data_IF_952337150578
#
_entry.id   IF_952337150578
#
_cell.length_a   1.000
_cell.length_b   1.000
_cell.length_c   1.000
_cell.angle_alpha   90.00
_cell.angle_beta   90.00
_cell.angle_gamma   90.00
#
_symmetry.space_group_name_H-M   'P 1'
#
loop_
_entity.id
_entity.type
_entity.pdbx_description
1 polymer ?
#
# COMPACT_ATOMS: atom_id res chain seq x y z
N UNK A 1 -16.89 -25.57 0.74
CA UNK A 1 -16.76 -24.08 0.05
C UNK A 1 -16.39 -23.07 0.99
N UNK A 2 -16.08 -22.78 2.16
CA UNK A 2 -16.37 -21.89 3.23
C UNK A 2 -15.10 -21.17 3.28
N UNK A 3 -13.72 -21.95 3.49
CA UNK A 3 -12.35 -21.87 3.21
C UNK A 3 -11.98 -20.90 1.91
N UNK A 4 -12.37 -21.00 0.74
CA UNK A 4 -11.80 -19.70 0.03
C UNK A 4 -12.10 -18.40 -0.22
N UNK A 5 -13.67 -18.37 0.47
CA UNK A 5 -14.51 -16.98 0.68
C UNK A 5 -14.22 -16.48 1.80
N UNK A 6 -13.89 -17.19 2.46
CA UNK A 6 -12.75 -16.54 3.94
C UNK A 6 -11.29 -16.31 3.44
N UNK A 7 -10.64 -16.62 3.35
CA UNK A 7 -9.29 -16.24 2.55
C UNK A 7 -9.27 -15.01 1.95
N UNK A 8 -10.24 -14.72 0.72
CA UNK A 8 -10.67 -14.05 0.04
C UNK A 8 -11.01 -12.63 0.93
N UNK A 9 -11.74 -12.82 1.70
CA UNK A 9 -12.04 -11.40 3.00
C UNK A 9 -11.10 -11.06 3.70
N UNK A 10 -9.86 -12.27 4.19
CA UNK A 10 -8.96 -12.24 5.17
C UNK A 10 -8.35 -10.74 4.27
N UNK A 11 -7.81 -11.22 3.07
CA UNK A 11 -7.00 -10.68 2.54
C UNK A 11 -7.53 -9.25 1.54
N UNK A 12 -8.88 -9.14 0.95
CA UNK A 12 -9.26 -7.81 0.97
C UNK A 12 -9.50 -6.82 2.41
N UNK A 13 -9.74 -7.19 3.33
CA UNK A 13 -9.66 -6.47 4.63
C UNK A 13 -7.92 -6.13 4.60
N UNK A 14 -7.26 -7.05 4.67
CA UNK A 14 -5.42 -6.61 4.78
C UNK A 14 -5.40 -5.49 3.75
N UNK A 15 -5.92 -5.79 2.50
CA UNK A 15 -5.78 -4.65 1.58
C UNK A 15 -6.26 -3.37 2.18
N UNK A 16 -7.36 -3.27 2.47
CA UNK A 16 -7.84 -1.96 2.89
C UNK A 16 -6.99 -1.65 4.05
N UNK A 17 -6.66 -2.40 4.96
CA UNK A 17 -5.74 -2.20 6.13
C UNK A 17 -4.69 -1.22 6.03
N UNK A 18 -4.03 -2.06 5.30
CA UNK A 18 -2.71 -1.86 4.42
C UNK A 18 -2.46 -0.09 3.71
N UNK A 19 -3.52 0.00 2.88
CA UNK A 19 -4.04 1.14 2.23
C UNK A 19 -4.06 1.95 3.00
N UNK A 20 -4.62 1.91 4.13
CA UNK A 20 -4.80 3.35 4.82
C UNK A 20 -3.14 3.59 6.07
N UNK A 21 -2.97 2.41 6.05
CA UNK A 21 -1.70 2.78 6.50
C UNK A 21 -0.51 3.78 5.56
N UNK A 22 -0.55 2.98 4.39
CA UNK A 22 0.12 3.70 3.49
C UNK A 22 -0.26 5.03 3.37
N UNK A 23 -1.54 5.52 3.13
CA UNK A 23 -2.45 6.89 2.99
C UNK A 23 -1.95 7.96 3.86
N UNK A 24 -2.32 7.13 5.42
CA UNK A 24 -1.54 8.04 6.91
C UNK A 24 -0.17 8.27 6.80
N UNK A 25 0.86 7.55 6.15
CA UNK A 25 2.50 7.80 5.99
C UNK A 25 2.28 8.90 4.98
N UNK A 26 1.71 8.85 4.07
CA UNK A 26 2.06 9.46 3.01
C UNK A 26 1.38 11.17 3.17
N UNK A 27 0.30 11.06 4.38
CA UNK A 27 -0.34 12.40 5.01
C UNK A 27 0.76 12.41 5.50
N UNK A 28 1.84 12.60 6.35
CA UNK A 28 2.84 12.75 7.45
C UNK A 28 3.40 13.14 6.70
N UNK A 29 3.94 12.47 5.71
CA UNK A 29 4.98 12.89 4.73
C UNK A 29 4.82 13.86 3.74
N UNK A 30 4.06 14.19 3.44
CA UNK A 30 3.10 15.76 2.62
C UNK A 30 3.77 17.02 3.99
N UNK A 31 4.06 16.59 5.18
CA UNK A 31 4.39 17.63 6.01
C UNK A 31 5.93 18.33 6.22
N UNK A 32 6.01 19.44 5.71
CA UNK A 32 7.51 19.76 5.57
C UNK A 32 8.28 19.64 6.61
N UNK A 33 8.06 19.60 8.17
CA UNK A 33 8.76 18.87 8.62
C UNK A 33 9.77 17.43 8.99
N UNK A 34 8.60 16.37 8.30
CA UNK A 34 9.00 15.25 8.27
C UNK A 34 10.44 14.79 7.01
N UNK A 35 10.33 15.92 5.70
CA UNK A 35 10.82 16.01 4.82
C UNK A 35 12.04 16.72 4.99
N UNK A 36 11.61 18.29 6.05
CA UNK A 36 13.16 18.80 6.40
C UNK A 36 14.11 18.09 7.51
N UNK A 37 13.54 17.15 8.29
CA UNK A 37 14.52 16.33 9.03
C UNK A 37 15.56 15.46 7.86
N UNK A 38 14.46 14.24 6.79
CA UNK A 38 15.18 13.71 6.06
C UNK A 38 16.19 14.18 5.13
N UNK A 39 15.61 15.18 4.73
CA UNK A 39 16.33 16.17 3.55
C UNK A 39 18.17 16.33 4.73
N UNK A 40 17.90 16.95 5.86
CA UNK A 40 18.78 17.23 6.81
C UNK A 40 19.92 15.78 6.90
N UNK A 41 19.12 14.53 7.14
CA UNK A 41 19.56 13.48 7.65
C UNK A 41 20.63 12.84 6.50
N UNK A 42 19.95 12.66 5.32
CA UNK A 42 20.64 12.24 4.06
C UNK A 42 21.00 13.05 3.36
N UNK A 43 21.38 14.50 3.57
CA UNK A 43 22.08 15.29 3.14
C UNK A 43 21.49 15.42 1.71
N UNK A 44 20.14 15.79 1.20
CA UNK A 44 19.62 15.48 0.48
C UNK A 44 18.67 16.81 0.18
N UNK A 45 18.47 17.41 -0.93
CA UNK A 45 17.76 18.28 -1.45
C UNK A 45 16.41 18.35 -0.57
N UNK A 46 14.75 18.98 0.28
CA UNK A 46 13.89 18.73 0.37
C UNK A 46 12.89 18.50 -0.75
N UNK A 47 13.42 18.95 -1.80
CA UNK A 47 12.42 18.52 -3.14
C UNK A 47 12.83 16.73 -4.05
N UNK A 48 14.37 16.86 -3.50
CA UNK A 48 14.81 15.31 -3.63
C UNK A 48 14.00 14.35 -2.76
N UNK A 49 13.96 14.79 -1.47
CA UNK A 49 13.49 14.17 -0.65
C UNK A 49 11.98 13.86 -0.48
N UNK A 50 10.76 14.76 -1.19
CA UNK A 50 9.66 14.25 -1.41
C UNK A 50 9.76 13.54 -2.70
N UNK A 51 10.22 13.83 -3.38
CA UNK A 51 10.67 13.15 -4.78
C UNK A 51 10.87 11.20 -4.19
N UNK A 52 11.56 11.14 -3.85
CA UNK A 52 12.39 9.63 -3.16
C UNK A 52 11.17 9.24 -1.98
N UNK A 53 10.17 10.16 -1.42
CA UNK A 53 9.25 9.72 -0.24
C UNK A 53 7.64 9.19 -1.37
N UNK A 54 7.45 10.18 -2.32
CA UNK A 54 6.66 9.79 -3.08
C UNK A 54 7.08 8.44 -3.89
N UNK A 55 7.78 8.39 -4.44
CA UNK A 55 8.75 7.22 -4.92
C UNK A 55 8.05 5.97 -4.44
N UNK A 56 9.15 5.64 -3.01
CA UNK A 56 8.46 4.70 -2.03
C UNK A 56 7.10 5.13 -1.62
N UNK A 57 6.18 5.81 -1.56
CA UNK A 57 4.56 5.17 -1.11
C UNK A 57 4.31 5.27 -2.13
N UNK A 58 4.36 5.23 -3.71
CA UNK A 58 3.99 4.87 -4.97
C UNK A 58 4.32 2.95 -5.12
N UNK A 59 5.60 2.97 -4.61
CA UNK A 59 6.37 1.58 -4.76
C UNK A 59 4.87 0.35 -3.87
N UNK A 60 4.87 0.85 -1.92
CA UNK A 60 4.29 0.07 -1.67
C UNK A 60 3.06 0.05 -2.04
N UNK A 61 2.00 1.09 -2.09
CA UNK A 61 1.02 1.19 -2.85
C UNK A 61 0.87 -0.34 -3.88
N UNK A 62 1.79 -0.07 -4.91
CA UNK A 62 1.58 -0.85 -5.99
C UNK A 62 2.20 -2.61 -5.38
N UNK A 63 2.81 -2.54 -4.47
CA UNK A 63 3.06 -3.91 -3.61
C UNK A 63 1.97 -4.03 -2.98
N UNK A 64 0.74 -3.62 -2.50
CA UNK A 64 -0.13 -3.88 -1.67
C UNK A 64 -1.04 -4.26 -2.72
N UNK A 65 -1.77 -3.81 -3.95
CA UNK A 65 -2.12 -4.44 -5.18
C UNK A 65 -2.21 -5.39 -5.32
N UNK A 66 -0.30 -6.26 -5.81
CA UNK A 66 0.13 -7.24 -5.89
C UNK A 66 0.10 -8.15 -5.19
N UNK A 67 0.18 -7.78 -3.87
CA UNK A 67 0.09 -9.04 -2.60
C UNK A 67 -1.21 -9.25 -2.19
N UNK A 68 -2.30 -8.92 -2.04
CA UNK A 68 -3.88 -8.63 -1.46
C UNK A 68 -4.45 -8.24 -2.31
N UNK A 69 -5.11 -7.99 -3.08
CA UNK A 69 -5.87 -7.62 -4.24
C UNK A 69 -6.07 -8.14 -4.94
N UNK A 70 -5.08 -8.45 -6.27
CA UNK A 70 -4.94 -9.14 -6.81
C UNK A 70 -5.46 -11.12 -6.63
N UNK A 71 -4.73 -11.12 -5.87
CA UNK A 71 -4.62 -12.36 -5.14
C UNK A 71 -6.90 -12.75 -4.63
N UNK A 72 -7.14 -11.67 -4.01
CA UNK A 72 -8.43 -11.69 -3.64
C UNK A 72 -9.62 -11.79 -4.41
N UNK A 73 -9.18 -10.91 -5.88
CA UNK A 73 -9.81 -10.97 -7.22
C UNK A 73 -9.52 -12.28 -7.66
N UNK A 74 -8.32 -13.26 -7.88
CA UNK A 74 -8.61 -14.24 -8.69
C UNK A 74 -9.48 -15.39 -7.76
N UNK A 75 -9.56 -15.50 -6.53
CA UNK A 75 -9.94 -16.34 -5.63
C UNK A 75 -11.48 -15.76 -5.59
N UNK A 76 -12.13 -15.30 -6.20
CA UNK A 76 -13.35 -14.21 -6.46
C UNK A 76 -13.50 -15.29 -7.76
N UNK A 77 -12.86 -15.11 -8.58
CA UNK A 77 -13.24 -15.24 -10.46
C UNK A 77 -13.33 -16.94 -10.22
N UNK A 78 -12.81 -17.51 -9.19
CA UNK A 78 -12.07 -19.23 -9.41
C UNK A 78 -13.67 -19.50 -8.72
N UNK A 79 -13.98 -19.03 -7.84
CA UNK A 79 -14.92 -19.22 -7.11
C UNK A 79 -16.61 -19.41 -7.71
N UNK A 80 -16.23 -17.84 -8.67
CA UNK A 80 -17.89 -17.98 -9.68
C UNK A 80 -17.96 -18.50 -10.87
N UNK A 81 -16.29 -19.17 -11.36
CA UNK A 81 -16.42 -19.88 -12.03
C UNK A 81 -16.54 -21.30 -11.98
N UNK A 82 -16.95 -22.25 -10.53
CA UNK A 82 -17.07 -23.50 -10.16
C UNK A 82 -18.45 -23.09 -9.38
N UNK A 83 -19.80 -22.19 -9.58
CA UNK A 83 -20.91 -22.51 -8.99
C UNK A 83 -21.51 -22.17 -10.67
#
# INVERSE_FOLDING_TARGET
METPLRIRNVLFKAFIINLLIITLAWLISLSGATANLMASFFGFSVDQTHVYMANIIGFWKVLNVVLFLVPAIAIHWEFRARR
#
